data_IF_490543064701
#
_entry.id   IF_490543064701
#
_cell.length_a   1.000
_cell.length_b   1.000
_cell.length_c   1.000
_cell.angle_alpha   90.00
_cell.angle_beta   90.00
_cell.angle_gamma   90.00
#
_symmetry.space_group_name_H-M   'P 1'
#
loop_
_entity.id
_entity.type
_entity.pdbx_description
1 polymer ?
#
# COMPACT_ATOMS: atom_id res chain seq x y z
N UNK A 1 -36.87 -0.88 21.50
CA UNK A 1 -35.46 -2.12 21.57
C UNK A 1 -36.01 -3.06 20.75
N UNK A 2 -37.47 -3.48 20.19
CA UNK A 2 -37.87 -3.97 18.78
C UNK A 2 -37.37 -3.09 17.40
N UNK A 3 -37.49 -2.15 17.39
CA UNK A 3 -37.45 -1.04 16.84
C UNK A 3 -36.09 -0.74 16.01
N UNK A 4 -35.53 -0.85 17.00
CA UNK A 4 -33.74 -0.21 16.83
C UNK A 4 -33.14 -1.84 16.51
N UNK A 5 -33.13 -2.71 17.17
CA UNK A 5 -33.11 -4.08 15.81
C UNK A 5 -33.39 -4.38 14.72
N UNK A 6 -34.27 -4.17 14.19
CA UNK A 6 -35.38 -4.08 13.29
C UNK A 6 -34.63 -3.17 12.31
N UNK A 7 -34.26 -2.16 12.58
CA UNK A 7 -33.50 -0.96 12.20
C UNK A 7 -31.89 -1.33 11.48
N UNK A 8 -31.11 -2.17 12.55
CA UNK A 8 -29.75 -2.73 12.41
C UNK A 8 -29.83 -3.99 11.38
N UNK A 9 -31.00 -4.54 11.60
CA UNK A 9 -31.23 -5.56 10.66
C UNK A 9 -31.31 -5.25 9.11
N UNK A 10 -31.37 -3.90 8.62
CA UNK A 10 -32.09 -3.41 7.67
C UNK A 10 -30.51 -2.67 6.91
N UNK A 11 -30.01 -2.46 7.81
CA UNK A 11 -29.13 -1.70 7.79
C UNK A 11 -27.79 -2.46 6.41
N UNK A 12 -27.64 -2.07 5.43
CA UNK A 12 -26.87 -2.59 4.42
C UNK A 12 -25.58 -1.76 4.28
N UNK A 13 -25.24 -0.76 5.57
CA UNK A 13 -23.86 0.09 5.16
C UNK A 13 -22.29 -1.00 5.62
N UNK A 14 -22.93 -2.05 6.08
CA UNK A 14 -22.03 -3.06 6.68
C UNK A 14 -21.56 -4.11 5.37
N UNK A 15 -22.80 -4.42 4.73
CA UNK A 15 -22.16 -4.96 3.56
C UNK A 15 -21.60 -3.80 2.63
N UNK A 16 -22.13 -2.27 2.49
CA UNK A 16 -21.53 -1.92 1.50
C UNK A 16 -19.56 -1.56 1.60
N UNK A 17 -19.45 -1.44 3.59
CA UNK A 17 -18.24 -1.82 4.00
C UNK A 17 -17.05 -2.71 3.79
N UNK A 18 -17.85 -3.77 3.23
CA UNK A 18 -17.03 -5.53 2.73
C UNK A 18 -16.60 -5.06 1.45
N UNK A 19 -17.27 -4.39 0.79
CA UNK A 19 -16.83 -4.34 -0.49
C UNK A 19 -15.80 -3.14 -0.73
N UNK A 20 -15.85 -2.21 -0.27
CA UNK A 20 -15.07 -1.00 -0.14
C UNK A 20 -13.60 -1.06 0.49
N UNK A 21 -13.84 -2.24 1.57
CA UNK A 21 -12.73 -3.02 2.19
C UNK A 21 -12.04 -3.97 1.62
N UNK A 22 -12.71 -4.50 0.88
CA UNK A 22 -11.87 -5.56 -0.48
C UNK A 22 -11.42 -4.74 -1.44
N UNK A 23 -11.86 -3.68 -1.61
CA UNK A 23 -11.21 -2.85 -2.90
C UNK A 23 -9.56 -2.39 -2.43
N UNK A 24 -10.41 -1.41 -1.18
CA UNK A 24 -9.44 -0.74 -0.50
C UNK A 24 -8.28 -1.77 0.00
N UNK A 25 -7.81 -3.15 0.54
CA UNK A 25 -7.19 -4.26 0.60
C UNK A 25 -6.69 -4.43 -0.71
N UNK A 26 -7.09 -5.31 -1.69
CA UNK A 26 -6.59 -4.58 -3.17
C UNK A 26 -5.78 -4.17 -3.90
N UNK A 27 -5.80 -2.63 -3.77
CA UNK A 27 -5.34 -1.63 -3.75
C UNK A 27 -4.32 -1.56 -2.58
N UNK A 28 -4.16 -1.56 -1.79
CA UNK A 28 -3.17 -1.29 -0.95
C UNK A 28 -1.97 -2.11 -0.90
N UNK A 29 -2.39 -3.46 -0.90
CA UNK A 29 -1.04 -4.60 -1.70
C UNK A 29 -0.55 -3.87 -3.06
N UNK A 30 -1.08 -3.47 -4.01
CA UNK A 30 -0.57 -2.76 -5.39
C UNK A 30 0.06 -1.47 -4.78
N UNK A 31 -0.68 -0.76 -4.46
CA UNK A 31 0.31 0.23 -3.57
C UNK A 31 2.24 0.00 -2.77
N UNK A 32 1.75 -1.03 -2.36
CA UNK A 32 2.57 -1.15 -1.15
C UNK A 32 4.18 -2.29 -2.45
N UNK A 33 3.50 -2.80 -3.28
CA UNK A 33 4.23 -3.86 -4.14
C UNK A 33 5.50 -2.79 -5.06
N UNK A 34 4.28 -1.10 -5.45
CA UNK A 34 4.90 -0.45 -6.49
C UNK A 34 5.94 0.69 -5.70
N UNK A 35 5.52 1.01 -4.36
CA UNK A 35 6.57 2.05 -3.50
C UNK A 35 7.51 1.26 -3.29
N UNK A 36 7.38 -0.28 -3.10
CA UNK A 36 8.45 -1.15 -2.78
C UNK A 36 9.63 -1.24 -3.82
N UNK A 37 8.73 -1.35 -5.10
CA UNK A 37 9.90 -1.62 -6.33
C UNK A 37 11.19 -0.15 -6.84
N UNK A 38 9.98 0.86 -6.52
CA UNK A 38 10.52 2.03 -6.50
C UNK A 38 11.59 2.21 -5.43
N UNK A 39 11.71 2.11 -4.59
CA UNK A 39 12.47 2.01 -3.23
C UNK A 39 13.41 1.26 -3.76
N UNK A 40 13.60 -0.15 -4.16
CA UNK A 40 14.66 -0.92 -4.52
C UNK A 40 15.21 -0.15 -6.05
N UNK A 41 14.67 0.23 -7.03
CA UNK A 41 15.29 1.24 -8.07
C UNK A 41 16.12 2.72 -7.66
N UNK A 42 15.52 3.41 -6.86
CA UNK A 42 16.01 4.31 -6.40
C UNK A 42 17.56 4.28 -5.43
N UNK A 43 17.91 3.23 -4.72
CA UNK A 43 18.61 2.73 -3.78
C UNK A 43 19.53 2.02 -4.63
N UNK A 44 19.11 1.62 -6.19
CA UNK A 44 20.01 1.05 -7.19
C UNK A 44 20.96 2.09 -7.82
N UNK A 45 20.35 2.98 -7.68
CA UNK A 45 20.80 4.56 -8.44
C UNK A 45 21.75 4.78 -7.48
N UNK A 46 21.63 4.89 -6.05
CA UNK A 46 22.56 5.62 -4.94
C UNK A 46 23.87 4.36 -4.59
N UNK A 47 23.74 3.44 -4.99
CA UNK A 47 24.49 2.21 -4.91
C UNK A 47 25.47 2.65 -5.93
N UNK A 48 24.63 3.03 -7.19
CA UNK A 48 25.37 2.94 -8.20
C UNK A 48 26.77 4.31 -8.17
N UNK A 49 26.35 5.48 -7.63
CA UNK A 49 26.39 6.68 -7.63
C UNK A 49 27.88 6.51 -6.25
N UNK A 50 27.43 6.05 -5.32
CA UNK A 50 28.39 4.96 -4.18
C UNK A 50 29.63 4.44 -4.64
N UNK A 51 28.98 3.83 -5.56
CA UNK A 51 30.81 2.65 -6.29
C UNK A 51 31.29 3.40 -7.12
N UNK A 52 30.64 4.15 -7.77
CA UNK A 52 31.59 5.25 -8.97
C UNK A 52 32.56 6.18 -8.22
N UNK A 53 31.61 6.92 -6.84
CA UNK A 53 32.19 7.45 -6.10
C UNK A 53 33.65 7.00 -5.44
N UNK A 54 33.61 5.72 -4.93
CA UNK A 54 34.63 4.92 -4.15
C UNK A 54 35.66 4.47 -4.93
N UNK A 55 35.56 4.24 -6.59
CA UNK A 55 36.44 3.40 -7.71
C UNK A 55 37.46 5.15 -7.73
N UNK A 56 36.39 6.45 -7.87
CA UNK A 56 37.52 7.45 -8.26
C UNK A 56 38.25 7.97 -7.26
N UNK A 57 38.15 7.49 -5.75
CA UNK A 57 38.82 7.80 -4.65
C UNK A 57 40.16 7.40 -4.13
N UNK A 58 40.27 5.87 -5.18
CA UNK A 58 41.17 5.04 -4.78
C UNK A 58 42.29 4.99 -5.85
N UNK A 59 42.33 6.23 -7.07
CA UNK A 59 43.02 6.42 -8.33
C UNK A 59 43.34 7.53 -7.64
#
# INVERSE_FOLDING_TARGET
>A
MKSLISRFAKDESGATAIEYGLIAGLLSIVIVAAVGATGTSVTGIFDTITGKLNEAQTQ
#
